data_IF_482213343095
#
_entry.id   IF_482213343095
#
_cell.length_a   1.000
_cell.length_b   1.000
_cell.length_c   1.000
_cell.angle_alpha   90.00
_cell.angle_beta   90.00
_cell.angle_gamma   90.00
#
_symmetry.space_group_name_H-M   'P 1'
#
loop_
_entity.id
_entity.type
_entity.pdbx_description
1 polymer ?
#
# COMPACT_ATOMS: atom_id res chain seq x y z
N UNK A 1 -24.49 18.39 -8.04
CA UNK A 1 -24.74 16.88 -8.61
C UNK A 1 -26.22 15.68 -8.57
N UNK A 2 -26.93 16.89 -8.37
CA UNK A 2 -28.24 16.35 -8.70
C UNK A 2 -28.31 16.35 -10.70
N UNK A 3 -27.94 17.26 -11.34
CA UNK A 3 -27.71 16.97 -13.05
C UNK A 3 -26.98 16.21 -13.72
N UNK A 4 -26.14 15.72 -12.84
CA UNK A 4 -25.37 14.57 -12.86
C UNK A 4 -26.18 12.86 -12.49
N UNK A 5 -27.29 13.16 -12.13
CA UNK A 5 -27.51 11.92 -11.99
C UNK A 5 -29.08 11.59 -12.51
N UNK A 6 -29.72 12.78 -12.95
CA UNK A 6 -30.66 12.89 -13.81
C UNK A 6 -29.96 12.60 -15.07
N UNK A 7 -28.80 13.08 -15.77
CA UNK A 7 -28.46 13.09 -16.76
C UNK A 7 -27.75 11.33 -17.04
N UNK A 8 -27.30 11.33 -15.87
CA UNK A 8 -27.04 9.30 -16.15
C UNK A 8 -28.36 8.38 -16.12
N UNK A 9 -29.46 8.89 -15.49
CA UNK A 9 -30.84 8.16 -15.70
C UNK A 9 -31.22 8.11 -17.20
N UNK A 10 -30.90 9.21 -17.97
CA UNK A 10 -31.45 9.28 -19.57
C UNK A 10 -30.72 8.69 -20.22
N UNK A 11 -29.44 8.53 -19.93
CA UNK A 11 -28.46 7.78 -20.78
C UNK A 11 -28.28 6.37 -20.26
N UNK A 12 -28.88 6.39 -19.74
CA UNK A 12 -27.90 4.97 -18.85
C UNK A 12 -28.22 3.21 -19.92
N UNK A 13 -29.03 3.56 -20.75
CA UNK A 13 -29.62 2.40 -22.02
C UNK A 13 -28.32 2.68 -22.95
N UNK A 14 -28.17 3.85 -23.05
CA UNK A 14 -27.25 4.02 -24.09
C UNK A 14 -25.60 3.49 -23.68
N UNK A 15 -25.65 4.19 -22.42
CA UNK A 15 -23.96 3.77 -21.73
C UNK A 15 -23.75 2.27 -21.58
N UNK A 16 -24.95 1.51 -21.28
CA UNK A 16 -25.33 0.07 -21.21
C UNK A 16 -24.72 -0.72 -22.19
N UNK A 17 -25.34 -0.07 -23.53
CA UNK A 17 -25.24 -0.24 -25.30
C UNK A 17 -24.01 -0.22 -25.48
N UNK A 18 -23.20 0.95 -25.32
CA UNK A 18 -21.78 1.23 -25.29
C UNK A 18 -20.91 0.19 -24.76
N UNK A 19 -21.17 -0.21 -23.78
CA UNK A 19 -20.30 -1.17 -22.59
C UNK A 19 -20.50 -2.93 -23.45
N UNK A 20 -21.48 -2.86 -23.80
CA UNK A 20 -22.09 -4.05 -24.40
C UNK A 20 -21.14 -4.49 -25.64
N UNK A 21 -21.00 -3.52 -26.26
CA UNK A 21 -20.40 -3.33 -27.65
C UNK A 21 -18.55 -3.60 -27.05
N UNK A 22 -18.68 -2.93 -26.87
CA UNK A 22 -16.80 -2.95 -26.05
C UNK A 22 -16.67 -3.86 -25.76
N UNK A 23 -17.46 -4.92 -24.88
CA UNK A 23 -16.91 -6.23 -24.37
C UNK A 23 -17.61 -7.33 -25.06
N UNK A 24 -18.46 -6.78 -26.56
CA UNK A 24 -18.46 -7.80 -27.27
C UNK A 24 -17.07 -7.76 -27.66
N UNK A 25 -16.74 -6.44 -28.83
CA UNK A 25 -15.51 -6.35 -29.27
C UNK A 25 -14.06 -6.87 -28.81
N UNK A 26 -14.12 -6.59 -27.25
CA UNK A 26 -13.24 -7.31 -26.48
C UNK A 26 -13.35 -8.71 -26.48
N UNK A 27 -14.27 -9.53 -26.52
CA UNK A 27 -14.52 -11.06 -26.52
C UNK A 27 -14.09 -11.29 -27.95
N UNK A 28 -14.31 -10.36 -28.84
CA UNK A 28 -14.20 -10.93 -30.07
C UNK A 28 -12.79 -10.88 -30.65
N UNK A 29 -11.96 -9.94 -29.96
CA UNK A 29 -10.36 -9.74 -30.30
C UNK A 29 -9.90 -10.28 -29.88
N UNK A 30 -10.19 -11.43 -27.90
CA UNK A 30 -9.54 -11.89 -27.42
C UNK A 30 -9.54 -13.06 -28.02
N UNK A 31 -10.84 -13.97 -28.47
CA UNK A 31 -11.15 -14.88 -28.84
C UNK A 31 -10.23 -15.27 -30.58
N UNK A 32 -10.37 -14.19 -31.43
CA UNK A 32 -9.28 -13.80 -32.47
C UNK A 32 -7.76 -14.21 -32.09
N UNK A 33 -7.30 -13.94 -30.84
CA UNK A 33 -5.79 -13.71 -30.30
C UNK A 33 -5.51 -14.95 -29.68
N UNK A 34 -6.70 -15.95 -29.07
CA UNK A 34 -5.95 -16.99 -28.46
C UNK A 34 -6.72 -17.96 -29.68
N UNK A 35 -7.59 -18.30 -30.01
CA UNK A 35 -8.03 -19.40 -31.62
C UNK A 35 -7.01 -19.10 -32.79
N UNK A 36 -6.70 -17.62 -33.24
CA UNK A 36 -6.19 -17.70 -34.27
C UNK A 36 -4.68 -17.41 -34.12
N UNK A 37 -4.14 -17.09 -33.56
CA UNK A 37 -3.01 -16.43 -33.01
C UNK A 37 -2.42 -15.52 -33.73
N UNK A 38 -4.08 -14.49 -34.46
CA UNK A 38 -3.64 -13.31 -35.35
C UNK A 38 -2.88 -12.25 -34.64
N UNK A 39 -1.41 -12.14 -34.98
CA UNK A 39 -0.54 -11.34 -34.89
C UNK A 39 -0.77 -9.70 -34.95
N UNK A 40 -0.71 -8.38 -34.15
CA UNK A 40 -0.66 -7.29 -33.80
C UNK A 40 -0.68 -6.48 -35.07
N UNK A 41 0.16 -6.90 -36.24
CA UNK A 41 0.58 -6.84 -37.54
C UNK A 41 -0.94 -7.28 -38.57
N UNK A 42 -1.41 -8.29 -38.08
CA UNK A 42 -2.75 -9.16 -38.81
C UNK A 42 -3.52 -7.62 -38.81
N UNK A 43 -3.85 -7.57 -37.37
CA UNK A 43 -5.09 -5.94 -37.20
C UNK A 43 -4.53 -4.85 -37.50
N UNK A 44 -3.59 -4.41 -37.83
CA UNK A 44 -2.57 -3.44 -38.26
C UNK A 44 -2.91 -3.26 -40.00
N UNK A 45 -2.82 -4.45 -40.75
CA UNK A 45 -2.94 -4.41 -41.97
C UNK A 45 -4.24 -4.44 -42.42
N UNK A 46 -5.32 -5.06 -41.49
CA UNK A 46 -6.73 -5.11 -41.55
C UNK A 46 -7.11 -3.57 -41.30
N UNK A 47 -6.73 -3.01 -40.43
CA UNK A 47 -7.23 -1.44 -40.47
C UNK A 47 -6.76 -0.47 -41.36
N UNK A 48 -5.74 -0.87 -41.72
CA UNK A 48 -5.38 -0.18 -43.10
C UNK A 48 -5.76 -0.58 -44.18
N UNK A 49 -6.28 -1.75 -44.43
CA UNK A 49 -7.22 -1.96 -45.71
C UNK A 49 -8.36 -0.83 -45.88
N UNK A 50 -9.14 -1.06 -44.51
CA UNK A 50 -10.52 -0.58 -44.14
C UNK A 50 -10.10 1.24 -44.48
N UNK A 51 -8.89 1.73 -43.93
CA UNK A 51 -8.76 3.05 -44.07
C UNK A 51 -8.38 3.78 -44.88
N UNK A 52 -8.32 2.79 -46.41
CA UNK A 52 -7.34 3.13 -47.86
C UNK A 52 -8.70 3.09 -48.63
N UNK A 53 -9.99 2.91 -48.47
CA UNK A 53 -11.73 2.92 -49.01
C UNK A 53 -11.72 5.00 -48.47
N UNK A 54 -12.10 5.36 -49.15
CA UNK A 54 -12.34 7.18 -48.84
C UNK A 54 -13.31 7.35 -48.03
N UNK A 55 -13.70 6.49 -47.05
CA UNK A 55 -13.95 7.24 -45.59
C UNK A 55 -13.88 7.63 -44.52
N UNK A 56 -14.09 9.05 -44.65
CA UNK A 56 -13.48 9.72 -43.52
C UNK A 56 -13.80 9.19 -41.67
N UNK A 57 -14.64 7.98 -41.99
CA UNK A 57 -15.44 7.99 -40.50
C UNK A 57 -14.09 6.32 -40.54
N UNK A 58 -13.58 5.15 -41.00
CA UNK A 58 -12.39 4.59 -40.04
C UNK A 58 -11.15 5.24 -39.80
N UNK A 59 -10.85 6.75 -39.69
CA UNK A 59 -10.46 7.50 -39.92
C UNK A 59 -10.02 8.07 -38.09
N UNK A 60 -11.72 8.37 -38.03
CA UNK A 60 -12.22 8.81 -37.36
C UNK A 60 -12.16 8.18 -35.82
N UNK A 61 -13.03 6.44 -36.32
CA UNK A 61 -13.01 5.71 -35.43
C UNK A 61 -11.33 4.70 -35.04
N UNK A 62 -10.47 5.14 -35.79
CA UNK A 62 -8.88 4.48 -35.46
C UNK A 62 -8.39 5.38 -34.65
N UNK A 63 -9.05 6.77 -34.65
CA UNK A 63 -8.43 8.37 -33.73
C UNK A 63 -8.61 7.86 -32.29
N UNK A 64 -10.67 7.91 -32.78
CA UNK A 64 -11.37 7.15 -31.30
C UNK A 64 -10.70 6.06 -30.24
N UNK A 65 -10.27 5.25 -30.84
CA UNK A 65 -9.99 4.03 -30.88
C UNK A 65 -8.60 3.72 -29.95
N UNK A 66 -7.70 4.51 -30.56
CA UNK A 66 -6.40 4.87 -29.99
C UNK A 66 -6.45 5.74 -29.06
N UNK A 67 -7.39 6.70 -28.75
CA UNK A 67 -7.37 7.57 -27.76
C UNK A 67 -8.60 6.69 -26.46
N UNK A 68 -9.67 6.15 -26.87
CA UNK A 68 -9.96 5.12 -25.93
C UNK A 68 -8.81 4.08 -25.12
N UNK A 69 -8.10 3.47 -25.85
CA UNK A 69 -6.83 2.89 -25.64
C UNK A 69 -6.13 3.81 -24.43
N UNK A 70 -5.58 4.78 -25.08
CA UNK A 70 -5.11 5.55 -23.86
C UNK A 70 -5.48 6.26 -22.76
N UNK A 71 -6.96 6.39 -22.91
CA UNK A 71 -7.89 6.31 -22.02
C UNK A 71 -7.75 5.51 -21.09
N UNK A 72 -7.94 4.32 -21.93
CA UNK A 72 -7.99 2.84 -20.73
C UNK A 72 -7.07 2.68 -20.19
N UNK A 73 -5.73 2.84 -20.75
CA UNK A 73 -4.41 3.01 -19.74
C UNK A 73 -4.18 3.64 -18.49
N UNK A 74 -4.55 5.14 -18.94
CA UNK A 74 -4.26 6.19 -18.17
C UNK A 74 -5.34 5.89 -17.31
N UNK A 75 -6.34 5.90 -17.17
CA UNK A 75 -7.49 5.59 -16.73
C UNK A 75 -7.94 4.29 -16.13
N UNK A 76 -7.09 3.30 -16.44
CA UNK A 76 -7.26 1.67 -15.95
C UNK A 76 -7.30 1.94 -14.39
N UNK A 77 -8.39 1.48 -14.06
CA UNK A 77 -8.86 1.55 -12.38
C UNK A 77 -8.99 0.59 -11.88
N UNK A 78 -8.09 -0.36 -12.60
CA UNK A 78 -7.33 -1.55 -12.21
C UNK A 78 -5.53 -0.98 -11.47
N UNK A 79 -5.17 -0.17 -12.19
CA UNK A 79 -3.64 0.69 -11.88
C UNK A 79 -4.27 1.12 -10.14
N UNK A 80 -4.89 2.51 -10.24
CA UNK A 80 -5.97 2.92 -9.36
C UNK A 80 -6.18 2.33 -8.15
N UNK A 81 -6.66 1.41 -8.22
CA UNK A 81 -7.15 -0.08 -7.39
C UNK A 81 -6.18 -0.48 -6.70
N UNK A 82 -5.24 -1.05 -7.19
CA UNK A 82 -3.77 -1.31 -7.18
C UNK A 82 -3.02 -0.37 -6.17
N UNK A 83 -3.38 0.05 -6.78
CA UNK A 83 -2.31 1.84 -5.60
C UNK A 83 -2.97 2.13 -4.21
N UNK A 84 -4.42 2.02 -4.16
CA UNK A 84 -5.23 2.10 -3.28
C UNK A 84 -4.81 0.82 -2.04
N UNK A 85 -5.07 -0.49 -2.85
CA UNK A 85 -4.68 -1.41 -2.12
C UNK A 85 -3.20 -1.20 -1.49
N UNK A 86 -2.21 -1.13 -2.38
CA UNK A 86 -1.23 -0.95 -1.82
C UNK A 86 -1.07 -0.52 -0.71
N UNK A 87 -1.25 1.15 -0.85
CA UNK A 87 -1.36 1.58 0.23
C UNK A 87 -2.21 1.53 1.44
N UNK A 88 -3.21 0.79 1.65
CA UNK A 88 -3.93 0.36 2.58
C UNK A 88 -3.41 -0.83 3.24
N UNK A 89 -2.61 -2.04 2.66
CA UNK A 89 -1.96 -2.19 2.97
C UNK A 89 -0.79 -2.37 3.59
N UNK A 90 0.01 -1.13 3.21
CA UNK A 90 0.95 -0.22 3.92
C UNK A 90 0.83 0.53 5.06
N UNK A 91 -0.66 0.64 5.01
CA UNK A 91 -0.67 1.88 6.58
C UNK A 91 -1.28 0.53 7.50
N UNK A 92 -1.77 -0.75 7.09
CA UNK A 92 -2.44 -1.95 8.12
C UNK A 92 -1.49 -2.20 8.67
N UNK A 93 0.08 -2.68 8.04
CA UNK A 93 1.34 -3.35 8.06
C UNK A 93 2.04 -1.91 9.05
N UNK A 94 2.19 -0.74 8.82
CA UNK A 94 2.48 0.13 9.27
C UNK A 94 1.92 0.47 10.63
N UNK A 95 0.48 0.40 11.23
CA UNK A 95 0.23 0.79 12.48
C UNK A 95 0.02 -0.86 13.15
N UNK A 96 0.38 -1.95 12.63
CA UNK A 96 0.49 -3.26 12.68
C UNK A 96 2.29 -3.32 13.85
N UNK A 97 3.12 -2.84 12.74
CA UNK A 97 4.45 -2.89 13.92
C UNK A 97 4.94 -1.99 14.57
N UNK A 98 4.02 -1.08 14.79
CA UNK A 98 4.00 -0.04 15.37
C UNK A 98 3.23 -0.41 17.17
N UNK A 99 1.92 -0.73 16.65
CA UNK A 99 1.31 -1.51 17.95
C UNK A 99 2.25 -2.63 18.14
N UNK A 100 2.65 -3.80 17.64
CA UNK A 100 3.70 -4.90 18.13
C UNK A 100 4.72 -4.30 18.87
N UNK A 101 5.33 -3.22 18.66
CA UNK A 101 6.50 -2.98 19.36
C UNK A 101 5.81 -2.02 20.83
N UNK A 102 4.89 -1.60 20.57
CA UNK A 102 4.26 -0.72 21.93
C UNK A 102 4.10 -2.24 22.90
N UNK A 103 3.40 -2.86 22.68
CA UNK A 103 2.78 -4.70 23.25
C UNK A 103 4.24 -4.93 23.56
N UNK A 104 5.58 -4.81 23.02
CA UNK A 104 6.27 -5.71 23.09
C UNK A 104 7.52 -4.63 24.62
N UNK A 105 7.35 -3.56 24.21
CA UNK A 105 7.94 -2.61 25.46
C UNK A 105 7.38 -2.73 26.44
N UNK A 106 5.95 -2.70 26.67
CA UNK A 106 4.82 -2.92 27.63
C UNK A 106 5.03 -3.95 28.70
N UNK A 107 5.25 -4.80 27.85
CA UNK A 107 5.73 -6.59 28.48
C UNK A 107 6.92 -6.14 28.87
N UNK A 108 7.71 -6.22 28.28
CA UNK A 108 9.17 -5.92 28.98
C UNK A 108 9.35 -5.12 29.86
N UNK A 109 8.33 -3.85 30.19
CA UNK A 109 7.87 -3.10 31.40
C UNK A 109 8.03 -3.73 32.70
N UNK A 110 6.42 -5.02 32.34
CA UNK A 110 6.04 -4.86 33.41
C UNK A 110 6.69 -6.45 33.99
N UNK A 111 7.84 -6.43 33.12
CA UNK A 111 8.95 -7.35 33.51
C UNK A 111 9.86 -7.27 34.63
N UNK A 112 10.42 -5.65 34.61
CA UNK A 112 11.03 -5.32 34.98
C UNK A 112 10.35 -5.14 36.43
N UNK A 113 11.22 -4.90 37.85
CA UNK A 113 10.95 -5.19 39.42
C UNK A 113 10.30 -3.45 39.36
N UNK A 114 9.23 -3.47 40.32
CA UNK A 114 8.83 -2.55 40.30
C UNK A 114 9.88 -1.77 41.35
N UNK A 115 9.96 -0.21 41.23
CA UNK A 115 10.66 0.87 42.07
C UNK A 115 9.66 0.94 43.24
N UNK A 116 9.30 -0.11 44.12
CA UNK A 116 9.21 0.23 45.52
C UNK A 116 10.38 0.56 46.23
N UNK A 117 9.78 0.87 47.46
CA UNK A 117 10.59 0.69 48.74
C UNK A 117 11.29 -0.95 49.00
N UNK A 118 12.46 -1.32 48.90
CA UNK A 118 12.87 -2.99 48.88
C UNK A 118 13.75 -3.31 47.46
N UNK A 119 13.50 -2.77 46.65
CA UNK A 119 14.19 -2.38 45.51
C UNK A 119 15.99 -3.12 45.87
N UNK A 120 16.42 -4.27 46.03
CA UNK A 120 17.76 -4.23 46.29
C UNK A 120 18.26 -5.31 44.42
N UNK A 121 19.02 -4.16 44.43
CA UNK A 121 20.17 -4.42 42.99
C UNK A 121 21.19 -4.91 43.46
N UNK A 122 21.77 -5.32 44.50
CA UNK A 122 22.53 -6.44 44.80
C UNK A 122 21.81 -8.20 44.89
N UNK A 123 20.68 -8.43 44.78
CA UNK A 123 20.32 -9.43 44.46
C UNK A 123 20.33 -10.04 42.80
N UNK A 124 21.00 -11.06 42.89
CA UNK A 124 21.49 -11.58 41.59
C UNK A 124 20.30 -12.10 40.33
N UNK A 125 19.11 -12.54 41.26
CA UNK A 125 18.03 -12.77 40.79
C UNK A 125 17.23 -11.39 39.82
N UNK A 126 16.84 -10.25 41.23
CA UNK A 126 16.90 -9.10 40.36
C UNK A 126 17.83 -8.43 39.02
N UNK A 127 19.07 -8.57 39.45
CA UNK A 127 19.83 -8.66 38.01
C UNK A 127 19.60 -8.87 36.87
N UNK A 128 19.04 -10.33 36.81
CA UNK A 128 19.02 -11.17 35.55
C UNK A 128 18.08 -10.47 34.72
N UNK A 129 16.82 -10.76 36.09
CA UNK A 129 15.19 -10.08 35.49
C UNK A 129 15.56 -8.94 34.87
N UNK A 130 16.25 -8.04 35.04
CA UNK A 130 16.27 -6.86 34.54
C UNK A 130 17.45 -6.67 33.47
N UNK A 131 18.46 -7.42 33.33
CA UNK A 131 19.43 -7.94 32.03
C UNK A 131 18.23 -8.28 30.93
N UNK A 132 17.53 -9.35 31.56
CA UNK A 132 16.41 -10.17 30.44
C UNK A 132 15.47 -9.28 29.92
N UNK A 133 15.24 -8.60 30.75
CA UNK A 133 13.71 -7.16 30.14
C UNK A 133 14.47 -6.08 29.47
N UNK A 134 16.00 -6.15 29.39
CA UNK A 134 16.44 -5.05 28.72
C UNK A 134 16.87 -5.73 27.85
N UNK A 135 16.84 -6.66 27.43
CA UNK A 135 17.58 -7.66 26.20
C UNK A 135 15.82 -7.67 25.55
N UNK A 136 14.84 -8.03 26.03
CA UNK A 136 13.72 -8.11 25.57
C UNK A 136 13.18 -6.71 25.17
N UNK A 137 13.31 -5.61 25.50
CA UNK A 137 12.76 -4.03 24.81
C UNK A 137 14.21 -3.74 23.81
N UNK A 138 15.41 -4.59 23.69
CA UNK A 138 16.11 -4.28 22.52
C UNK A 138 16.00 -4.91 21.17
N UNK A 139 15.49 -6.26 22.02
CA UNK A 139 14.43 -7.34 20.97
C UNK A 139 13.80 -6.64 19.78
N UNK A 140 12.69 -6.32 21.02
CA UNK A 140 11.74 -5.48 20.01
C UNK A 140 11.80 -4.28 19.59
N UNK A 141 12.70 -3.58 19.71
CA UNK A 141 13.27 -2.22 19.07
C UNK A 141 14.22 -3.04 17.44
N UNK A 142 15.03 -4.18 17.32
CA UNK A 142 15.51 -4.48 16.50
C UNK A 142 14.48 -4.81 15.56
N UNK A 143 13.49 -5.80 15.44
CA UNK A 143 12.30 -6.18 15.02
C UNK A 143 11.71 -5.32 14.60
N UNK A 144 11.27 -3.80 15.26
CA UNK A 144 10.51 -2.95 14.73
C UNK A 144 11.75 -2.27 13.89
N UNK A 145 13.16 -2.28 13.92
CA UNK A 145 13.93 -1.53 13.17
C UNK A 145 13.96 -1.90 11.30
N UNK A 146 14.16 -3.28 11.80
CA UNK A 146 14.17 -4.44 10.38
C UNK A 146 13.06 -3.89 9.77
N UNK A 147 11.48 -4.12 10.39
CA UNK A 147 10.38 -4.17 9.22
C UNK A 147 9.70 -3.00 9.46
N UNK A 148 10.56 -1.67 10.33
CA UNK A 148 10.62 -0.10 9.40
C UNK A 148 11.17 0.17 8.23
N UNK A 149 12.26 -0.62 7.81
CA UNK A 149 13.42 -0.36 6.80
C UNK A 149 13.04 -1.00 5.84
N UNK A 150 12.42 -2.18 6.24
CA UNK A 150 11.64 -2.92 4.79
C UNK A 150 10.56 -2.15 3.86
N UNK A 151 9.42 -0.97 5.26
CA UNK A 151 8.23 -0.54 4.64
C UNK A 151 8.79 0.42 4.08
N UNK A 152 10.40 1.59 4.38
CA UNK A 152 10.61 2.44 3.72
C UNK A 152 11.49 2.40 2.64
N UNK A 153 12.24 1.37 2.69
CA UNK A 153 12.71 0.93 1.60
C UNK A 153 12.46 0.34 0.13
N UNK A 154 10.89 -0.09 0.39
CA UNK A 154 9.88 -0.34 -0.61
C UNK A 154 9.10 0.63 -1.52
N UNK A 155 9.77 1.72 -1.66
CA UNK A 155 9.30 2.66 -2.27
C UNK A 155 8.91 2.55 -4.13
N UNK A 156 9.76 1.55 -4.44
CA UNK A 156 10.05 1.30 -5.71
C UNK A 156 9.40 -0.54 -5.90
N UNK A 157 7.71 -0.72 -6.85
CA UNK A 157 7.11 -1.45 -7.25
C UNK A 157 7.71 -2.58 -7.64
N UNK A 158 8.53 -3.44 -6.74
CA UNK A 158 8.65 -4.52 -7.36
C UNK A 158 7.87 -5.61 -7.36
N UNK A 159 7.73 -6.17 -8.08
CA UNK A 159 5.91 -7.16 -8.53
C UNK A 159 6.25 -8.21 -6.97
N UNK A 160 5.32 -8.70 -6.42
CA UNK A 160 5.64 -9.19 -5.63
C UNK A 160 5.87 -9.32 -4.61
N UNK A 161 5.92 -8.58 -3.01
CA UNK A 161 6.80 -8.44 -2.18
C UNK A 161 6.48 -9.40 -1.12
N UNK A 162 6.14 -9.99 -0.55
CA UNK A 162 5.37 -11.49 0.78
C UNK A 162 6.24 -10.73 2.04
N UNK A 163 7.10 -9.35 1.84
CA UNK A 163 7.19 -8.51 2.76
C UNK A 163 6.08 -7.62 3.96
N UNK A 164 4.76 -7.65 3.41
CA UNK A 164 3.75 -6.38 3.71
C UNK A 164 2.46 -7.43 4.17
N UNK A 165 2.78 -8.87 4.88
CA UNK A 165 2.04 -9.04 5.01
C UNK A 165 1.64 -9.56 6.44
N UNK A 166 0.19 -9.10 6.68
CA UNK A 166 0.34 -9.25 8.55
C UNK A 166 -0.61 -10.48 8.68
N UNK A 167 -0.16 -11.61 9.53
CA UNK A 167 -0.57 -12.54 9.59
C UNK A 167 -2.04 -12.13 10.41
N UNK A 168 -3.20 -12.28 9.92
CA UNK A 168 -4.86 -12.21 10.80
C UNK A 168 -4.63 -12.70 12.47
N UNK A 169 -3.78 -13.63 12.57
CA UNK A 169 -3.61 -14.50 13.41
C UNK A 169 -2.95 -13.48 14.65
N UNK A 170 -1.80 -12.87 14.16
CA UNK A 170 -0.58 -11.83 14.59
C UNK A 170 -1.25 -10.29 15.30
N UNK A 171 -2.65 -10.18 14.53
CA UNK A 171 -3.56 -8.94 14.80
C UNK A 171 -4.39 -9.76 16.19
N UNK A 172 -5.11 -10.65 15.84
CA UNK A 172 -6.39 -11.06 16.55
C UNK A 172 -5.28 -11.11 18.76
N UNK A 173 -3.79 -11.51 18.11
CA UNK A 173 -3.14 -11.10 19.61
C UNK A 173 -2.88 -10.36 20.01
N UNK A 174 -3.06 -8.96 19.10
CA UNK A 174 -3.00 -7.55 19.21
C UNK A 174 -3.83 -7.27 19.76
N UNK A 175 -5.53 -7.33 19.31
CA UNK A 175 -6.62 -7.33 19.24
C UNK A 175 -7.18 -7.68 21.07
N UNK A 176 -6.45 -9.21 20.98
CA UNK A 176 -6.90 -9.90 22.52
C UNK A 176 -5.83 -8.42 23.82
N UNK A 177 -4.86 -8.56 23.43
CA UNK A 177 -4.03 -8.31 24.36
C UNK A 177 -4.50 -6.41 24.69
N UNK A 178 -5.41 -5.97 23.73
CA UNK A 178 -5.94 -4.72 24.04
C UNK A 178 -5.25 -3.55 23.21
N UNK A 179 -4.72 -3.71 22.47
CA UNK A 179 -3.55 -3.14 21.74
C UNK A 179 -4.53 -2.58 20.41
N UNK A 180 -5.67 -3.27 19.62
CA UNK A 180 -6.61 -3.50 18.52
C UNK A 180 -7.13 -1.58 18.35
N UNK A 181 -7.47 -0.66 19.54
CA UNK A 181 -8.12 0.25 19.68
C UNK A 181 -6.98 1.51 19.32
N UNK A 182 -5.82 1.32 19.89
CA UNK A 182 -4.83 2.45 19.69
C UNK A 182 -5.14 2.75 18.00
N UNK A 183 -5.46 4.36 18.49
CA UNK A 183 -5.51 5.42 17.20
C UNK A 183 -4.51 6.22 17.23
N UNK A 184 -3.67 5.22 16.69
CA UNK A 184 -2.05 5.61 15.85
C UNK A 184 -2.60 5.93 14.92
N UNK A 185 -2.57 6.99 13.91
CA UNK A 185 -2.54 7.20 12.81
C UNK A 185 -1.18 6.79 12.49
N UNK A 186 -0.52 5.97 12.09
CA UNK A 186 0.73 6.09 11.92
C UNK A 186 1.18 6.23 10.73
N UNK A 187 1.87 7.72 10.05
CA UNK A 187 2.51 8.27 8.73
C UNK A 187 3.90 7.79 9.17
N UNK A 188 4.32 7.41 7.39
CA UNK A 188 5.92 7.41 7.24
C UNK A 188 6.44 8.31 7.84
N UNK A 189 6.32 9.49 7.74
CA UNK A 189 6.72 10.45 9.09
C UNK A 189 6.97 10.19 10.56
N UNK A 190 6.31 9.80 11.38
CA UNK A 190 6.08 8.86 12.60
C UNK A 190 7.31 7.85 12.39
N UNK A 191 7.22 6.99 11.68
CA UNK A 191 8.11 5.72 11.60
C UNK A 191 9.78 6.15 11.26
N UNK A 192 10.34 7.05 10.61
CA UNK A 192 11.46 7.80 9.84
C UNK A 192 11.95 8.59 11.66
N UNK A 193 10.50 9.32 12.04
CA UNK A 193 11.33 10.17 13.70
C UNK A 193 11.61 8.84 14.62
N UNK A 194 10.99 7.53 14.34
CA UNK A 194 10.95 6.68 15.63
C UNK A 194 12.34 5.91 15.20
N UNK A 195 13.05 5.62 13.90
CA UNK A 195 14.05 4.97 13.56
C UNK A 195 15.32 6.10 13.72
N UNK A 196 15.07 7.48 13.68
CA UNK A 196 16.46 8.06 13.77
C UNK A 196 16.53 8.30 15.46
N UNK A 197 17.94 8.21 15.75
CA UNK A 197 18.51 8.11 17.33
C UNK A 197 18.33 9.32 17.39
N UNK A 198 18.27 9.61 18.90
CA UNK A 198 17.87 10.85 19.90
C UNK A 198 18.32 11.90 19.18
N UNK A 199 19.81 11.36 19.17
CA UNK A 199 21.32 12.33 19.01
C UNK A 199 21.27 13.01 17.99
N UNK A 200 20.50 12.84 16.87
CA UNK A 200 20.35 13.53 15.37
C UNK A 200 18.99 14.93 15.40
N UNK A 201 18.56 14.79 16.33
CA UNK A 201 17.40 15.25 16.06
C UNK A 201 17.68 16.56 16.73
N UNK A 202 18.84 16.48 17.74
CA UNK A 202 19.20 18.09 18.32
C UNK A 202 19.60 18.98 17.59
N UNK A 203 20.65 18.13 16.60
CA UNK A 203 22.09 19.07 15.81
C UNK A 203 20.93 19.64 14.77
N UNK A 204 19.82 19.20 14.61
CA UNK A 204 19.00 20.42 13.35
C UNK A 204 18.46 21.48 13.86
N UNK A 205 18.29 21.64 15.07
CA UNK A 205 17.47 22.53 16.25
C UNK A 205 18.27 23.82 16.76
N UNK A 206 19.50 23.39 15.95
CA UNK A 206 20.34 25.15 16.26
C UNK A 206 19.55 25.41 15.89
N UNK A 207 19.11 27.32 15.97
CA UNK A 207 19.22 28.52 15.10
C UNK A 207 19.94 28.78 14.67
N UNK A 208 20.00 29.06 13.16
CA UNK A 208 21.57 30.19 12.82
C UNK A 208 21.44 31.22 13.21
N UNK A 209 21.70 31.45 14.44
CA UNK A 209 22.10 32.76 14.27
C UNK A 209 23.02 33.91 13.26
N UNK A 210 22.49 34.40 12.69
CA UNK A 210 23.09 35.45 11.96
C UNK A 210 23.54 36.02 12.71
N UNK A 211 25.17 36.00 12.27
CA UNK A 211 26.54 37.49 12.47
C UNK A 211 26.10 38.22 10.93
#
# INVERSE_FOLDING_TARGET
>A
MIFVIGWIQRHHVVLGLLHALILLTTIILDYSLTFHSCDLFYWCAMARTLLNEHLFLPKIVAKFALMFCIAFECFSPHQWVIRLFKRRARRRFANFIVRRLVMQLDQASESLPKSGDGLDLSDPLTQQNYVQARMAQYRAMDLFRRDANALLVQRLPLIGNPHLFVLEEEEDLLARAGYSSIGLQVTEQVIQDLIRPYHQATKDKRPRQHC
#
